data_IF_684815142795
#
_entry.id   IF_684815142795
#
_cell.length_a   1.000
_cell.length_b   1.000
_cell.length_c   1.000
_cell.angle_alpha   90.00
_cell.angle_beta   90.00
_cell.angle_gamma   90.00
#
_symmetry.space_group_name_H-M   'P 1'
#
loop_
_entity.id
_entity.type
_entity.pdbx_description
1 polymer ?
#
# COMPACT_ATOMS: atom_id res chain seq x y z
N UNK A 1 -16.43 -25.46 1.60
CA UNK A 1 -15.90 -24.34 1.96
C UNK A 1 -15.25 -23.76 1.21
N UNK A 2 -15.76 -22.55 1.13
CA UNK A 2 -15.94 -21.62 -0.50
C UNK A 2 -14.49 -21.28 -0.35
N UNK A 3 -14.01 -20.89 -2.05
CA UNK A 3 -12.97 -21.02 -2.72
C UNK A 3 -12.33 -19.66 -2.32
N UNK A 4 -12.69 -18.93 -1.36
CA UNK A 4 -12.36 -17.45 -0.91
C UNK A 4 -11.38 -16.63 -0.40
N UNK A 5 -10.05 -17.55 0.52
CA UNK A 5 -9.26 -18.13 0.94
C UNK A 5 -8.27 -17.17 0.06
N UNK A 6 -8.23 -17.38 -1.17
CA UNK A 6 -7.31 -16.95 -2.51
C UNK A 6 -7.63 -15.60 -2.55
N UNK A 7 -8.67 -14.86 -2.30
CA UNK A 7 -8.64 -13.39 -2.51
C UNK A 7 -8.66 -12.28 -1.21
N UNK A 8 -7.89 -13.49 0.06
CA UNK A 8 -7.83 -12.70 1.68
C UNK A 8 -6.65 -11.89 1.05
N UNK A 9 -5.92 -11.79 0.33
CA UNK A 9 -5.04 -11.11 0.43
C UNK A 9 -4.88 -9.78 -0.61
N UNK A 10 -6.00 -9.74 -1.30
CA UNK A 10 -6.59 -8.80 -2.01
C UNK A 10 -7.72 -7.72 -1.29
N UNK A 11 -8.09 -8.48 -0.05
CA UNK A 11 -9.01 -7.70 0.27
C UNK A 11 -8.89 -6.62 1.48
N UNK A 12 -9.05 -5.45 1.70
CA UNK A 12 -8.42 -4.42 2.81
C UNK A 12 -8.77 -5.38 4.21
N UNK A 13 -8.22 -5.23 5.38
CA UNK A 13 -8.70 -5.98 6.61
C UNK A 13 -9.89 -5.07 7.36
N UNK A 14 -10.26 -3.92 6.98
CA UNK A 14 -11.60 -3.07 6.47
C UNK A 14 -12.50 -3.78 6.68
N UNK A 15 -12.98 -4.77 4.99
CA UNK A 15 -13.98 -5.19 4.73
C UNK A 15 -14.16 -6.33 5.38
N UNK A 16 -13.30 -7.28 6.21
CA UNK A 16 -13.77 -8.20 6.73
C UNK A 16 -14.45 -7.90 7.95
N UNK A 17 -14.24 -6.67 8.28
CA UNK A 17 -15.26 -6.39 9.22
C UNK A 17 -16.41 -5.66 8.80
N UNK A 18 -17.11 -5.74 7.56
CA UNK A 18 -17.97 -4.54 7.71
C UNK A 18 -19.58 -5.45 7.20
N UNK A 19 -20.43 -4.94 8.22
CA UNK A 19 -21.79 -5.20 7.82
C UNK A 19 -22.55 -5.36 6.43
N UNK A 20 -22.51 -6.44 5.63
CA UNK A 20 -23.38 -6.98 4.60
C UNK A 20 -24.64 -5.50 3.87
N UNK A 21 -25.25 -4.78 5.05
CA UNK A 21 -26.37 -4.50 4.95
C UNK A 21 -25.71 -2.98 4.42
N UNK A 22 -24.64 -2.83 4.90
CA UNK A 22 -24.13 -1.21 4.90
C UNK A 22 -23.46 -1.31 3.32
N UNK A 23 -24.04 -0.31 2.87
CA UNK A 23 -23.00 0.41 1.42
C UNK A 23 -22.32 1.34 1.76
N UNK A 24 -22.55 2.41 2.84
CA UNK A 24 -21.40 3.38 3.13
C UNK A 24 -21.19 3.74 4.78
N UNK A 25 -20.13 3.85 5.06
CA UNK A 25 -19.80 4.23 6.66
C UNK A 25 -18.88 5.24 7.25
N UNK A 26 -19.09 6.18 8.12
CA UNK A 26 -18.17 7.15 8.67
C UNK A 26 -17.45 6.60 9.60
N UNK A 27 -16.05 6.52 9.53
CA UNK A 27 -15.37 5.79 10.31
C UNK A 27 -13.73 6.96 10.72
N UNK A 28 -13.93 6.51 11.98
CA UNK A 28 -12.39 7.92 12.48
C UNK A 28 -10.99 6.74 12.16
N UNK A 29 -10.52 7.81 11.89
CA UNK A 29 -8.57 7.12 11.70
C UNK A 29 -7.92 8.29 11.07
N UNK A 30 -6.75 8.12 10.76
CA UNK A 30 -5.91 8.75 9.46
C UNK A 30 -6.08 7.88 8.02
N UNK A 31 -5.67 8.74 7.19
CA UNK A 31 -5.27 8.55 6.31
C UNK A 31 -3.74 8.42 5.67
N UNK A 32 -3.12 8.10 5.11
CA UNK A 32 -1.70 8.06 5.03
C UNK A 32 -1.90 7.93 3.21
N UNK A 33 -1.59 8.81 2.03
CA UNK A 33 -1.43 8.97 0.92
C UNK A 33 0.07 8.67 0.60
N UNK A 34 0.58 7.70 0.20
CA UNK A 34 1.92 7.08 -0.53
C UNK A 34 2.58 7.28 -1.74
N UNK A 35 2.57 8.25 -2.33
CA UNK A 35 3.30 8.62 -3.90
C UNK A 35 4.70 8.27 -4.00
N UNK A 36 5.02 6.74 -4.65
CA UNK A 36 6.01 6.64 -5.06
C UNK A 36 6.82 7.61 -6.37
N UNK A 37 6.91 8.99 -6.18
CA UNK A 37 7.32 9.84 -7.38
C UNK A 37 8.87 9.01 -8.18
N UNK A 38 8.68 8.91 -9.39
CA UNK A 38 10.02 8.31 -9.93
C UNK A 38 9.91 7.49 -10.81
N UNK A 39 8.94 6.55 -10.07
CA UNK A 39 8.70 5.06 -10.74
C UNK A 39 8.10 5.23 -12.29
N UNK A 40 6.92 6.40 -12.14
CA UNK A 40 6.40 6.54 -13.52
C UNK A 40 7.25 6.81 -14.88
N UNK A 41 8.45 7.72 -14.23
CA UNK A 41 9.06 8.26 -15.50
C UNK A 41 9.79 7.33 -15.88
N UNK A 42 10.35 6.21 -14.68
CA UNK A 42 11.40 4.91 -15.00
C UNK A 42 10.55 3.67 -15.65
N UNK A 43 9.64 3.53 -15.25
CA UNK A 43 8.57 2.86 -16.28
C UNK A 43 8.38 3.07 -17.68
N UNK A 44 8.28 4.36 -18.16
CA UNK A 44 7.75 4.86 -19.29
C UNK A 44 9.24 4.98 -20.00
N UNK A 45 10.51 5.20 -19.12
CA UNK A 45 11.68 4.85 -19.93
C UNK A 45 11.63 3.59 -20.65
N UNK A 46 11.84 2.56 -19.52
CA UNK A 46 11.94 1.64 -19.33
C UNK A 46 11.31 0.38 -20.14
N UNK A 47 10.09 0.64 -20.53
CA UNK A 47 8.98 0.34 -21.89
C UNK A 47 9.83 0.25 -23.11
N UNK A 48 10.33 1.93 -23.74
CA UNK A 48 11.50 1.66 -24.64
C UNK A 48 12.08 0.40 -24.53
N UNK A 49 12.66 0.05 -24.04
CA UNK A 49 13.68 -1.12 -23.94
C UNK A 49 12.92 -2.52 -24.18
N UNK A 50 11.78 -2.83 -24.39
CA UNK A 50 10.98 -4.29 -24.52
C UNK A 50 10.86 -5.10 -23.59
N UNK A 51 10.41 -5.94 -23.38
CA UNK A 51 10.09 -6.98 -22.40
C UNK A 51 10.76 -7.32 -21.22
N UNK A 52 12.22 -7.53 -21.46
CA UNK A 52 13.06 -7.51 -20.40
C UNK A 52 12.91 -6.48 -19.58
N UNK A 53 12.80 -5.27 -20.09
CA UNK A 53 13.03 -3.44 -19.11
C UNK A 53 11.93 -3.90 -18.46
N UNK A 54 10.63 -4.09 -18.87
CA UNK A 54 9.45 -4.42 -18.28
C UNK A 54 9.36 -5.11 -17.20
N UNK A 55 10.28 -6.62 -17.03
CA UNK A 55 10.34 -7.73 -15.77
C UNK A 55 11.36 -6.77 -14.95
N UNK A 56 12.06 -6.37 -14.85
CA UNK A 56 12.84 -6.00 -13.88
C UNK A 56 12.34 -4.84 -13.35
N UNK A 57 11.71 -3.36 -13.92
CA UNK A 57 11.02 -2.51 -12.96
C UNK A 57 10.12 -3.04 -12.64
N UNK A 58 8.82 -4.19 -12.96
CA UNK A 58 7.78 -4.97 -11.76
C UNK A 58 8.76 -5.04 -10.53
N UNK A 59 9.45 -6.39 -10.50
CA UNK A 59 10.68 -7.01 -9.76
C UNK A 59 11.15 -5.64 -8.78
N UNK A 60 11.29 -4.38 -8.77
CA UNK A 60 12.09 -3.45 -8.05
C UNK A 60 10.48 -2.74 -7.60
N UNK A 61 9.23 -2.28 -8.17
CA UNK A 61 7.76 -1.75 -7.68
C UNK A 61 7.59 -2.84 -6.63
N UNK A 62 7.47 -4.29 -6.79
CA UNK A 62 6.94 -5.25 -5.75
C UNK A 62 7.92 -4.84 -5.01
N UNK A 63 9.42 -5.50 -4.58
CA UNK A 63 10.13 -5.25 -3.80
C UNK A 63 9.79 -3.79 -2.90
N UNK A 64 9.97 -2.37 -3.40
CA UNK A 64 9.49 -1.17 -2.77
C UNK A 64 8.18 -1.37 -2.12
N UNK A 65 6.93 -1.79 -2.88
CA UNK A 65 5.46 -1.89 -2.45
C UNK A 65 5.53 -2.95 -0.95
N UNK A 66 6.31 -3.68 -1.73
CA UNK A 66 6.17 -4.71 -0.32
C UNK A 66 6.67 -4.41 0.95
N UNK A 67 8.35 -3.68 1.23
CA UNK A 67 9.11 -3.04 2.19
C UNK A 67 7.78 -1.60 2.70
N UNK A 68 7.21 -1.31 1.90
CA UNK A 68 6.34 0.14 2.52
C UNK A 68 5.24 -0.84 2.98
N UNK A 69 4.51 -1.46 2.76
CA UNK A 69 3.73 -2.46 3.35
C UNK A 69 3.43 -2.95 4.88
N UNK A 70 4.74 -3.78 4.77
CA UNK A 70 5.35 -4.52 5.60
C UNK A 70 5.51 -3.27 7.01
N UNK A 71 6.15 -2.13 6.52
CA UNK A 71 6.55 -1.07 7.31
C UNK A 71 5.00 -0.23 8.09
N UNK A 72 4.38 -0.02 6.98
CA UNK A 72 3.07 0.31 7.20
C UNK A 72 2.65 -0.41 8.33
N UNK A 73 2.39 -1.67 8.39
CA UNK A 73 1.76 -3.39 8.86
C UNK A 73 2.30 -3.00 10.19
N UNK A 74 3.03 -2.78 10.93
CA UNK A 74 3.74 -2.62 12.19
C UNK A 74 3.35 -1.21 12.54
N UNK A 75 2.94 -0.55 12.20
CA UNK A 75 2.47 0.47 12.60
C UNK A 75 0.94 0.15 12.36
N UNK A 76 0.37 -0.80 12.23
CA UNK A 76 -1.07 -1.16 12.12
C UNK A 76 -1.98 -0.64 11.08
N UNK A 77 -1.17 0.57 10.69
CA UNK A 77 -1.88 0.15 8.91
C UNK A 77 -2.43 -0.59 8.12
N UNK A 78 -3.68 -0.81 7.66
CA UNK A 78 -4.19 -1.39 6.46
C UNK A 78 -4.22 -0.49 5.08
N UNK A 79 -3.69 -1.52 4.36
CA UNK A 79 -3.76 -0.85 3.04
C UNK A 79 -5.10 -1.10 2.45
N UNK A 80 -5.77 -0.24 1.98
CA UNK A 80 -7.27 0.21 1.75
C UNK A 80 -7.21 -0.28 -0.44
N UNK A 81 -5.83 0.72 -0.47
CA UNK A 81 -5.92 0.72 -2.18
C UNK A 81 -4.92 0.93 -2.89
N UNK A 82 -4.51 0.20 -4.05
CA UNK A 82 -3.38 0.71 -4.76
C UNK A 82 -3.65 2.05 -5.61
N UNK A 83 -2.81 2.65 -5.89
CA UNK A 83 -3.67 3.79 -7.26
C UNK A 83 -2.67 4.06 -8.10
N UNK A 84 -2.44 2.66 -8.26
CA UNK A 84 -1.09 2.44 -9.34
C UNK A 84 0.56 2.28 -8.76
N UNK A 85 1.09 3.92 -8.62
CA UNK A 85 2.27 4.06 -8.41
C UNK A 85 2.21 4.46 -6.49
N UNK A 86 1.11 4.69 -5.89
CA UNK A 86 0.76 5.02 -4.84
C UNK A 86 -0.07 3.94 -4.18
N UNK A 87 0.54 4.01 -2.68
CA UNK A 87 -0.05 3.38 -1.90
C UNK A 87 -1.41 4.03 -0.76
N UNK A 88 -2.64 3.99 -0.64
CA UNK A 88 -3.88 3.93 0.33
C UNK A 88 -4.01 3.60 1.53
N UNK A 89 -3.37 3.94 2.30
CA UNK A 89 -3.93 3.34 3.95
C UNK A 89 -4.62 4.47 4.97
N UNK A 90 -4.88 3.26 5.72
CA UNK A 90 -5.79 4.02 6.61
C UNK A 90 -5.26 3.14 8.58
N UNK A 91 -5.18 4.25 9.39
CA UNK A 91 -4.93 3.76 10.50
C UNK A 91 -6.24 4.16 11.37
N UNK A 92 -6.74 3.48 12.31
CA UNK A 92 -7.70 3.48 13.26
C UNK A 92 -7.48 2.98 14.56
N UNK A 93 -8.39 2.69 15.75
CA UNK A 93 -8.00 2.77 17.43
C UNK A 93 -7.31 3.31 17.91
N UNK A 94 -6.61 3.64 18.63
CA UNK A 94 -6.37 4.61 19.95
C UNK A 94 -4.88 4.91 18.89
N UNK A 95 -5.00 6.37 18.85
CA UNK A 95 -2.90 6.80 18.02
C UNK A 95 -3.24 6.67 17.19
N UNK A 96 -4.31 6.40 16.49
CA UNK A 96 -3.98 6.16 14.92
C UNK A 96 -3.35 7.43 13.91
N UNK A 97 -3.89 8.65 14.73
CA UNK A 97 -3.00 9.65 14.32
C UNK A 97 -1.50 9.66 14.44
N UNK A 98 -0.68 9.34 15.85
CA UNK A 98 0.46 9.13 16.18
C UNK A 98 1.37 8.03 15.21
N UNK A 99 0.48 7.29 15.01
CA UNK A 99 0.85 5.75 14.22
C UNK A 99 0.76 5.92 12.74
N UNK A 100 -0.22 6.58 12.33
CA UNK A 100 0.34 7.25 11.09
C UNK A 100 1.26 7.95 10.35
N UNK A 101 1.26 9.14 11.41
CA UNK A 101 2.58 10.17 11.15
C UNK A 101 4.09 8.97 10.98
N UNK A 102 4.01 8.17 12.42
CA UNK A 102 5.67 7.79 12.56
C UNK A 102 5.31 6.88 11.14
N UNK A 103 4.19 6.27 10.70
CA UNK A 103 4.78 5.15 9.78
C UNK A 103 5.09 5.78 8.26
N UNK A 104 4.60 6.88 8.04
CA UNK A 104 4.70 8.08 7.33
C UNK A 104 6.31 8.23 7.08
N UNK A 105 6.83 8.55 8.17
CA UNK A 105 8.28 9.06 8.08
C UNK A 105 9.11 7.68 8.31
N UNK A 106 8.47 6.87 9.05
CA UNK A 106 9.37 5.13 8.95
C UNK A 106 9.02 4.72 7.39
N UNK A 107 8.32 4.97 6.41
CA UNK A 107 8.36 4.41 5.23
C UNK A 107 9.15 5.39 4.18
N UNK A 108 9.13 6.76 4.60
CA UNK A 108 10.18 7.56 3.83
C UNK A 108 11.53 7.52 4.06
N UNK A 109 12.23 6.54 5.24
CA UNK A 109 13.62 6.27 6.07
C UNK A 109 13.67 5.16 4.64
N UNK A 110 12.69 3.92 4.92
CA UNK A 110 12.87 2.69 3.74
C UNK A 110 13.38 2.80 2.48
N UNK A 111 12.49 3.74 2.29
CA UNK A 111 13.07 4.50 0.50
C UNK A 111 14.15 5.09 0.34
N UNK A 112 14.81 5.55 1.34
CA UNK A 112 16.46 5.76 1.33
C UNK A 112 17.10 4.74 1.36
N UNK A 113 16.82 3.89 1.82
CA UNK A 113 17.48 2.14 2.07
C UNK A 113 17.16 1.25 0.81
N UNK A 114 16.07 1.30 -0.14
CA UNK A 114 15.85 0.86 -0.88
C UNK A 114 15.80 0.75 -2.90
N UNK A 115 16.06 2.71 -2.49
CA UNK A 115 16.34 3.36 -3.02
C UNK A 115 18.07 3.63 -3.96
#
# INVERSE_FOLDING_TARGET
MTDDAKYEPYIPRLLHAWPEAKRHQSLPGTMVFVDISGFTAMSERLARFGKLGAEEVVGVLNNTFSALIITAGTYGGDLLKFGGDALLLWFSGDDHLLRGAAAAAAMRNELRVVG
#
